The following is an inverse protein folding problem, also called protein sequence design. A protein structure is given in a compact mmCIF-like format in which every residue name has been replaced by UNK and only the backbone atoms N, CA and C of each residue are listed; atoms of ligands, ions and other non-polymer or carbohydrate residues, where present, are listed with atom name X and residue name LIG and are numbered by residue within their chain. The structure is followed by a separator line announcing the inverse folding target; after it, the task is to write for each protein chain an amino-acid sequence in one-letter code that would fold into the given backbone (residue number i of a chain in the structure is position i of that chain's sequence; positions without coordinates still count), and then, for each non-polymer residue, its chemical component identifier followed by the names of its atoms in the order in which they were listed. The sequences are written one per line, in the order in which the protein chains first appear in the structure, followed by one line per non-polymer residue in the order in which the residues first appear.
data_IF_538695796025
#
_entry.id   IF_538695796025
#
_cell.length_a   1.000
_cell.length_b   1.000
_cell.length_c   1.000
_cell.angle_alpha   90.00
_cell.angle_beta   90.00
_cell.angle_gamma   90.00
#
_symmetry.space_group_name_H-M   'P 1'
#
loop_
_entity.id
_entity.type
_entity.pdbx_description
1 polymer ?
#
# COMPACT_ATOMS: atom_id res chain seq x y z
N UNK A 1 2.74 7.39 -13.58
CA UNK A 1 2.30 8.36 -12.89
C UNK A 1 1.76 7.66 -11.88
N UNK A 2 0.03 7.31 -12.02
CA UNK A 2 -1.30 6.58 -11.39
C UNK A 2 -0.34 5.61 -9.93
N UNK A 3 0.01 4.72 -10.61
CA UNK A 3 1.00 3.63 -9.69
C UNK A 3 1.89 4.19 -8.31
N UNK A 4 2.97 5.27 -9.65
CA UNK A 4 3.97 6.02 -7.87
C UNK A 4 3.24 7.24 -7.54
N UNK A 5 1.76 7.85 -7.78
CA UNK A 5 1.43 8.59 -6.66
C UNK A 5 0.97 7.75 -5.78
N UNK A 6 -0.09 6.79 -6.33
CA UNK A 6 -0.70 5.59 -5.21
C UNK A 6 0.46 5.13 -4.37
N UNK A 7 1.55 5.16 -4.90
CA UNK A 7 3.08 4.70 -3.79
C UNK A 7 3.08 5.63 -2.93
N UNK A 8 3.18 6.75 -3.45
CA UNK A 8 3.74 8.21 -2.81
C UNK A 8 2.67 8.74 -1.35
N UNK A 9 1.59 8.50 -2.15
CA UNK A 9 0.15 8.37 -1.26
C UNK A 9 0.10 7.55 0.15
N UNK A 10 0.43 6.53 -0.46
CA UNK A 10 0.02 5.34 0.77
C UNK A 10 1.64 5.38 1.50
N UNK A 11 2.68 5.70 1.22
CA UNK A 11 3.41 5.47 2.22
C UNK A 11 3.28 7.14 3.01
N UNK A 12 3.16 8.15 2.43
CA UNK A 12 2.73 9.60 3.67
C UNK A 12 1.82 9.31 4.26
N UNK A 13 0.92 8.79 3.53
CA UNK A 13 -0.64 9.17 4.75
C UNK A 13 -0.43 7.86 5.57
N UNK A 14 -0.19 6.36 5.22
CA UNK A 14 -0.23 4.84 5.96
C UNK A 14 1.04 4.75 6.55
N UNK A 15 1.94 4.63 5.93
CA UNK A 15 3.29 3.53 6.04
C UNK A 15 4.24 4.40 7.34
N UNK A 16 4.12 5.36 6.76
CA UNK A 16 5.09 6.54 7.48
C UNK A 16 4.45 6.87 9.15
N UNK A 17 3.47 6.03 9.16
CA UNK A 17 3.09 6.08 10.77
C UNK A 17 3.47 4.62 11.32
N UNK A 18 3.73 3.56 10.50
CA UNK A 18 4.04 2.38 10.89
C UNK A 18 5.53 2.03 10.88
N UNK A 19 6.13 2.72 10.07
CA UNK A 19 7.68 2.66 10.22
C UNK A 19 8.02 3.14 11.40
N UNK A 20 8.96 2.16 11.78
CA UNK A 20 9.96 1.98 13.40
C UNK A 20 10.98 3.08 12.82
N UNK A 21 11.54 3.96 13.87
CA UNK A 21 12.88 4.46 13.20
C UNK A 21 13.97 3.43 12.73
N UNK A 22 14.35 4.30 11.41
CA UNK A 22 15.47 3.14 10.83
C UNK A 22 17.12 3.03 11.74
N UNK A 23 17.31 1.73 12.02
CA UNK A 23 18.31 1.62 13.00
C UNK A 23 19.36 2.04 11.76
N UNK A 24 20.59 2.91 13.30
CA UNK A 24 21.61 3.74 13.27
C UNK A 24 22.36 2.86 12.31
N UNK A 25 22.33 3.16 10.92
CA UNK A 25 23.51 2.33 10.16
C UNK A 25 22.85 1.69 8.86
N UNK A 26 21.69 3.02 8.07
CA UNK A 26 20.94 2.52 6.84
C UNK A 26 20.51 3.27 6.25
N UNK A 27 21.80 4.03 5.68
CA UNK A 27 21.85 5.29 5.06
C UNK A 27 20.96 5.20 3.80
N UNK A 28 21.43 4.12 3.16
CA UNK A 28 21.08 3.50 1.75
C UNK A 28 19.59 2.70 1.56
N UNK A 29 19.10 2.44 2.78
CA UNK A 29 17.69 2.51 3.02
C UNK A 29 16.53 3.52 3.49
N UNK A 30 17.21 4.96 3.88
CA UNK A 30 16.81 6.32 3.54
C UNK A 30 16.44 7.19 2.29
N UNK A 31 17.91 6.47 1.66
CA UNK A 31 18.22 7.26 0.54
C UNK A 31 17.10 6.40 -0.68
N UNK A 32 16.80 5.38 -0.78
CA UNK A 32 15.73 4.38 -1.46
C UNK A 32 14.39 4.95 -1.15
N UNK A 33 13.75 5.11 0.19
CA UNK A 33 12.84 5.77 0.37
C UNK A 33 12.36 6.74 0.31
N UNK A 34 13.08 7.52 0.04
CA UNK A 34 12.43 9.07 -0.33
C UNK A 34 13.09 9.14 -2.03
N UNK A 35 13.72 8.49 -2.30
CA UNK A 35 13.76 8.25 -3.74
C UNK A 35 12.36 7.76 -4.51
N UNK A 36 12.31 6.17 -3.96
CA UNK A 36 10.86 6.00 -4.29
C UNK A 36 9.56 6.84 -4.05
N UNK A 37 9.46 7.28 -2.84
CA UNK A 37 8.43 7.61 -2.43
C UNK A 37 7.94 9.04 -2.81
N UNK A 38 8.89 9.97 -2.79
CA UNK A 38 9.17 11.16 -3.00
C UNK A 38 9.73 11.87 -4.31
N UNK A 39 11.00 11.45 -4.54
CA UNK A 39 11.49 12.41 -5.68
C UNK A 39 11.03 11.55 -7.09
N UNK A 40 10.67 10.58 -7.23
CA UNK A 40 10.07 9.78 -8.50
C UNK A 40 8.50 9.94 -8.84
N UNK A 41 7.80 10.14 -7.65
CA UNK A 41 6.63 10.63 -8.02
C UNK A 41 6.71 12.01 -8.71
N UNK A 42 7.44 12.68 -7.74
CA UNK A 42 7.21 14.19 -7.96
C UNK A 42 8.20 14.90 -9.21
N UNK A 43 9.33 13.69 -9.42
CA UNK A 43 10.14 13.97 -10.98
C UNK A 43 8.92 13.76 -11.89
N UNK A 44 8.15 12.92 -11.71
CA UNK A 44 7.06 12.25 -13.20
C UNK A 44 6.09 13.16 -12.79
N UNK A 45 5.83 13.81 -12.06
CA UNK A 45 4.21 14.61 -11.99
C UNK A 45 4.36 15.86 -13.39
N UNK A 46 5.13 16.49 -13.24
CA UNK A 46 5.15 17.84 -14.14
C UNK A 46 5.21 16.99 -15.90
N UNK A 47 5.93 16.19 -16.04
CA UNK A 47 5.44 15.02 -17.20
C UNK A 47 4.04 14.64 -17.85
N UNK A 48 3.64 14.54 -16.73
CA UNK A 48 2.02 13.76 -16.88
C UNK A 48 1.11 15.63 -16.94
N UNK A 49 1.40 16.23 -15.95
CA UNK A 49 0.42 17.65 -15.73
C UNK A 49 0.45 18.23 -17.65
N UNK A 50 1.24 18.24 -17.96
CA UNK A 50 2.08 19.11 -18.99
C UNK A 50 1.29 18.68 -20.24
N UNK A 51 1.18 17.50 -20.81
CA UNK A 51 0.45 16.75 -22.08
C UNK A 51 0.30 15.22 -21.48
N UNK A 52 -1.15 14.99 -21.84
CA UNK A 52 -1.68 13.63 -22.33
C UNK A 52 -3.45 14.09 -22.67
N UNK A 53 -3.87 13.92 -24.36
CA UNK A 53 -5.38 13.38 -23.82
C UNK A 53 -5.91 12.39 -23.63
N UNK A 54 -6.97 12.19 -22.62
CA UNK A 54 -7.28 11.80 -21.37
C UNK A 54 -7.65 10.50 -21.95
N UNK A 55 -6.92 9.19 -21.21
CA UNK A 55 -7.08 7.82 -21.83
C UNK A 55 -8.19 7.10 -21.19
N UNK A 56 -9.35 6.58 -21.72
CA UNK A 56 -10.72 6.35 -21.22
C UNK A 56 -10.42 5.38 -20.18
N UNK A 57 -10.46 5.18 -19.30
CA UNK A 57 -10.35 4.54 -17.63
C UNK A 57 -11.80 3.88 -17.80
N UNK A 58 -12.24 2.11 -18.67
CA UNK A 58 -13.71 1.78 -18.80
C UNK A 58 -13.70 1.22 -17.53
N UNK A 59 -14.53 1.34 -16.64
CA UNK A 59 -15.39 0.61 -15.72
C UNK A 59 -15.56 -0.57 -15.90
N UNK A 60 -15.57 -1.43 -17.29
CA UNK A 60 -15.71 -2.74 -16.93
C UNK A 60 -14.18 -3.04 -16.97
N UNK A 61 -13.80 -2.47 -16.49
CA UNK A 61 -12.03 -2.91 -16.33
C UNK A 61 -11.74 -3.41 -14.38
N UNK A 62 -12.23 -2.28 -13.97
CA UNK A 62 -12.54 -2.64 -13.15
C UNK A 62 -12.49 -3.97 -12.14
N UNK A 63 -13.15 -4.58 -12.23
CA UNK A 63 -13.36 -6.20 -11.51
C UNK A 63 -11.90 -6.87 -12.09
N UNK A 64 -11.44 -6.86 -12.94
CA UNK A 64 -10.24 -7.31 -13.58
C UNK A 64 -9.12 -6.92 -12.42
N UNK A 65 -9.39 -5.34 -12.46
CA UNK A 65 -8.12 -4.68 -11.64
C UNK A 65 -8.52 -5.21 -9.80
N UNK A 66 -9.36 -5.44 -9.57
CA UNK A 66 -9.70 -5.74 -7.87
C UNK A 66 -9.44 -7.16 -7.66
N UNK A 67 -9.31 -7.92 -9.00
CA UNK A 67 -8.47 -9.40 -8.57
C UNK A 67 -7.12 -9.43 -7.64
N UNK A 68 -6.74 -8.64 -8.08
CA UNK A 68 -5.32 -8.73 -7.49
C UNK A 68 -5.17 -8.13 -6.56
N UNK A 69 -5.41 -6.88 -5.32
CA UNK A 69 -5.81 -6.69 -4.12
C UNK A 69 -6.83 -7.66 -3.63
N UNK A 70 -7.71 -8.05 -4.38
CA UNK A 70 -8.64 -9.54 -3.25
C UNK A 70 -8.14 -10.87 -3.30
N UNK A 71 -7.32 -10.89 -3.89
CA UNK A 71 -6.15 -12.53 -4.06
C UNK A 71 -5.30 -11.99 -3.21
N UNK A 72 -4.56 -11.26 -2.99
CA UNK A 72 -3.70 -10.60 -1.89
C UNK A 72 -4.30 -10.76 -0.57
N UNK A 73 -5.60 -10.07 -0.29
CA UNK A 73 -6.49 -9.94 1.11
C UNK A 73 -6.58 -11.13 1.77
N UNK A 74 -6.91 -12.18 0.32
CA UNK A 74 -7.38 -13.90 1.05
C UNK A 74 -6.16 -14.39 1.58
N UNK A 75 -4.86 -13.69 0.69
CA UNK A 75 -3.50 -14.77 1.09
C UNK A 75 -3.07 -13.91 2.47
N UNK A 76 -3.05 -12.94 2.67
CA UNK A 76 -3.09 -12.36 4.14
C UNK A 76 -3.70 -12.89 5.21
N UNK A 77 -4.85 -12.53 4.87
CA UNK A 77 -5.92 -13.62 5.83
C UNK A 77 -5.91 -15.07 6.07
N UNK A 78 -5.57 -15.54 4.99
CA UNK A 78 -5.24 -16.98 5.07
C UNK A 78 -4.06 -17.20 6.00
N UNK A 79 -2.76 -16.58 5.48
CA UNK A 79 -1.77 -16.52 6.11
C UNK A 79 -1.82 -16.07 7.88
N UNK A 80 -2.38 -15.41 8.06
CA UNK A 80 -2.93 -14.59 9.52
C UNK A 80 -3.25 -16.16 10.22
N UNK A 81 -4.65 -16.66 9.82
CA UNK A 81 -5.09 -17.31 10.48
C UNK A 81 -4.49 -19.02 10.50
N UNK A 82 -3.81 -18.95 10.02
CA UNK A 82 -2.76 -20.58 9.50
C UNK A 82 -1.60 -20.17 10.83
N UNK A 83 -1.24 -19.11 11.05
CA UNK A 83 -0.25 -18.49 12.10
C UNK A 83 -0.65 -18.61 13.63
N UNK A 84 -0.36 -18.83 14.81
CA UNK A 84 -0.45 -18.79 15.90
C UNK A 84 -0.92 -17.21 16.64
N UNK A 85 -1.89 -16.67 17.31
CA UNK A 85 -1.98 -15.40 17.62
C UNK A 85 -0.97 -14.77 18.31
N UNK A 86 -0.06 -13.85 18.32
CA UNK A 86 1.01 -13.18 18.52
C UNK A 86 2.02 -13.74 18.07
N UNK A 87 2.62 -14.42 16.91
CA UNK A 87 3.24 -14.23 16.26
C UNK A 87 4.33 -12.79 15.48
N UNK A 88 5.33 -12.95 15.46
CA UNK A 88 5.46 -11.53 15.36
C UNK A 88 5.51 -11.58 13.17
N UNK A 89 4.88 -10.32 13.26
CA UNK A 89 4.83 -9.96 11.70
C UNK A 89 3.83 -11.16 11.17
N UNK A 90 2.69 -11.03 12.11
CA UNK A 90 1.67 -12.50 11.79
C UNK A 90 0.52 -11.85 10.24
N UNK A 91 0.85 -10.74 10.63
CA UNK A 91 0.36 -9.71 9.41
C UNK A 91 1.30 -9.04 8.77
N UNK A 92 1.45 -8.90 7.63
CA UNK A 92 2.45 -7.95 6.57
C UNK A 92 2.23 -6.07 7.10
N UNK A 93 0.88 -6.16 7.17
CA UNK A 93 0.46 -4.36 7.51
C UNK A 93 -0.36 -4.48 8.70
N UNK A 94 -0.36 -3.42 9.73
CA UNK A 94 -0.62 -3.08 11.04
C UNK A 94 -2.54 -2.76 10.88
N UNK A 95 -2.46 -2.63 9.41
CA UNK A 95 -4.39 -1.82 9.11
C UNK A 95 -4.92 -3.20 8.56
N UNK A 96 -4.07 -4.04 8.40
CA UNK A 96 -4.96 -6.26 8.08
C UNK A 96 -4.76 -6.67 9.54
N UNK A 97 -4.66 -6.30 10.44
CA UNK A 97 -4.12 -6.70 11.66
C UNK A 97 -5.89 -6.95 12.01
N UNK A 98 -6.30 -8.55 12.18
CA UNK A 98 -7.01 -8.89 12.46
C UNK A 98 -7.52 -9.12 14.33
N UNK A 99 -6.52 -9.08 14.53
CA UNK A 99 -6.19 -8.97 16.65
C UNK A 99 -6.39 -7.81 16.90
N UNK A 100 -6.34 -6.65 15.92
CA UNK A 100 -6.71 -5.19 16.78
C UNK A 100 -7.73 -4.92 16.41
N UNK A 101 -8.09 -5.00 14.82
CA UNK A 101 -9.26 -4.28 14.70
C UNK A 101 -10.54 -5.83 14.34
N UNK A 102 -10.55 -6.88 14.21
CA UNK A 102 -11.48 -8.02 13.60
C UNK A 102 -11.73 -8.25 12.90
N UNK A 103 -12.58 -8.77 12.15
CA UNK A 103 -12.56 -9.13 10.23
C UNK A 103 -13.34 -8.15 10.03
N UNK A 104 -14.55 -7.67 10.41
CA UNK A 104 -15.22 -6.55 10.09
C UNK A 104 -14.47 -4.70 10.06
N UNK A 105 -13.24 -4.70 10.95
CA UNK A 105 -12.67 -3.72 11.30
C UNK A 105 -11.43 -3.16 10.18
N UNK A 106 -10.79 -4.76 9.84
CA UNK A 106 -9.70 -4.91 8.68
C UNK A 106 -10.31 -4.79 7.37
N UNK A 107 -11.56 -5.31 7.59
CA UNK A 107 -12.36 -5.37 5.71
C UNK A 107 -13.08 -3.87 5.92
N UNK A 108 -13.24 -2.88 6.07
CA UNK A 108 -13.65 -1.63 6.67
C UNK A 108 -11.96 -1.18 5.77
N UNK A 109 -10.85 -1.35 6.88
CA UNK A 109 -9.69 -0.43 6.29
C UNK A 109 -8.96 -0.89 4.86
N UNK A 110 -9.71 -1.95 4.61
CA UNK A 110 -9.01 -2.39 3.16
C UNK A 110 -9.78 -1.69 2.35
N UNK A 111 -11.11 -1.61 2.52
CA UNK A 111 -12.16 -0.74 1.05
C UNK A 111 -11.83 0.52 1.36
N UNK A 112 -11.50 0.80 2.73
CA UNK A 112 -11.04 2.47 2.68
C UNK A 112 -9.62 3.34 1.62
N UNK A 113 -9.09 1.71 1.93
CA UNK A 113 -7.70 1.89 1.01
C UNK A 113 -7.77 1.88 -0.29
N UNK A 114 -8.89 1.43 -1.15
CA UNK A 114 -9.44 0.80 -2.45
C UNK A 114 -9.08 -0.48 -2.46
N UNK A 115 -8.75 -1.62 -1.41
CA UNK A 115 -8.23 -3.17 -1.10
C UNK A 115 -9.87 -3.58 -1.58
#
# INVERSE_FOLDING_TARGET
LLLAAITALMHHLVLVNYTETPATGAGWSLSATLLLHTVTPLAVAPDWLLPTAPRTLRLAHIPLWLTAPAAYLGLVLTRGALLSPGSPDRYPYPFLDVDTYGYTGTLTQALALGL
#
